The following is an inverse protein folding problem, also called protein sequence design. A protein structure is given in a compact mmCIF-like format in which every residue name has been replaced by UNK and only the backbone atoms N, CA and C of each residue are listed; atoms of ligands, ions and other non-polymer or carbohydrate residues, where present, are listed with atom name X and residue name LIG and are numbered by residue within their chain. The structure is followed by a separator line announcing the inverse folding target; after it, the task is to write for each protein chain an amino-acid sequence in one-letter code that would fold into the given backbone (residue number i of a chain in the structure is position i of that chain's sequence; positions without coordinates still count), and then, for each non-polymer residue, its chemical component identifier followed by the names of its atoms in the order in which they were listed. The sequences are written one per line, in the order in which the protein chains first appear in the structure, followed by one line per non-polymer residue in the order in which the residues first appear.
data_IF_082200875968
#
_entry.id   IF_082200875968
#
_cell.length_a   1.000
_cell.length_b   1.000
_cell.length_c   1.000
_cell.angle_alpha   90.00
_cell.angle_beta   90.00
_cell.angle_gamma   90.00
#
_symmetry.space_group_name_H-M   'P 1'
#
loop_
_entity.id
_entity.type
_entity.pdbx_description
1 polymer ?
#
# COMPACT_ATOMS: atom_id res chain seq x y z
N UNK A 1 5.61 1.69 18.90
CA UNK A 1 4.52 1.65 17.62
C UNK A 1 4.22 0.17 17.42
N UNK A 2 2.86 0.28 17.22
CA UNK A 2 2.21 -1.46 16.95
C UNK A 2 1.17 -1.18 15.10
N UNK A 3 2.55 -1.36 14.36
CA UNK A 3 2.12 -1.14 13.27
C UNK A 3 1.17 -2.63 12.66
N UNK A 4 0.73 -3.43 12.95
CA UNK A 4 0.10 -4.54 13.20
C UNK A 4 -1.42 -4.35 13.26
N UNK A 5 -1.94 -3.20 13.72
CA UNK A 5 -2.71 -2.55 14.14
C UNK A 5 -3.31 -1.96 12.48
N UNK A 6 -2.67 -1.76 11.85
CA UNK A 6 -2.88 -0.61 10.46
C UNK A 6 -3.02 -1.94 9.51
N UNK A 7 -2.19 -2.97 9.84
CA UNK A 7 -2.62 -4.34 8.83
C UNK A 7 -3.91 -4.83 9.24
N UNK A 8 -4.37 -4.73 10.40
CA UNK A 8 -5.66 -5.24 10.74
C UNK A 8 -6.91 -4.65 9.95
N UNK A 9 -6.79 -3.34 10.10
CA UNK A 9 -7.68 -1.98 10.00
C UNK A 9 -7.97 -1.91 8.02
N UNK A 10 -6.72 -2.20 7.36
CA UNK A 10 -6.71 -2.30 6.13
C UNK A 10 -6.81 -3.84 5.68
N UNK A 11 -7.20 -4.62 6.25
CA UNK A 11 -7.11 -6.08 6.32
C UNK A 11 -8.34 -6.59 5.74
N UNK A 12 -8.54 -7.86 5.25
CA UNK A 12 -9.23 -8.30 4.74
C UNK A 12 -10.55 -8.59 5.15
N UNK A 13 -10.67 -8.81 6.55
CA UNK A 13 -11.37 -9.16 7.54
C UNK A 13 -12.66 -7.54 7.78
N UNK A 14 -11.55 -6.85 7.94
CA UNK A 14 -12.84 -5.48 7.40
C UNK A 14 -13.53 -5.31 6.38
N UNK A 15 -12.39 -4.91 5.65
CA UNK A 15 -13.05 -5.00 3.85
C UNK A 15 -14.48 -5.98 3.67
N UNK A 16 -14.63 -7.28 4.33
CA UNK A 16 -15.33 -8.28 4.30
C UNK A 16 -16.92 -7.90 5.21
N UNK A 17 -16.22 -7.56 6.03
CA UNK A 17 -17.60 -6.66 7.44
C UNK A 17 -17.73 -5.62 6.58
N UNK A 18 -17.19 -5.01 6.21
CA UNK A 18 -17.94 -3.56 5.64
C UNK A 18 -18.90 -3.87 4.12
N UNK A 19 -18.40 -4.97 3.53
CA UNK A 19 -19.25 -5.64 2.73
C UNK A 19 -20.28 -6.25 3.16
N UNK A 20 -20.15 -7.12 4.33
CA UNK A 20 -21.21 -7.68 5.17
C UNK A 20 -22.39 -7.06 5.65
N UNK A 21 -21.94 -5.85 6.30
CA UNK A 21 -22.94 -5.05 6.77
C UNK A 21 -23.28 -3.75 6.04
N UNK A 22 -23.06 -3.62 4.75
CA UNK A 22 -23.22 -2.36 3.68
C UNK A 22 -24.70 -1.83 3.92
N UNK A 23 -26.13 -2.97 3.87
CA UNK A 23 -26.63 -2.16 4.44
C UNK A 23 -27.29 -1.40 5.02
N UNK A 24 -27.03 -2.16 6.07
CA UNK A 24 -27.24 -1.16 7.78
C UNK A 24 -26.14 0.29 7.77
N UNK A 25 -24.74 -0.27 7.34
CA UNK A 25 -23.96 1.16 7.18
C UNK A 25 -24.47 2.11 6.10
N UNK A 26 -24.67 1.93 4.92
CA UNK A 26 -25.29 2.57 4.06
C UNK A 26 -26.61 3.43 4.58
N UNK A 27 -27.93 2.60 5.47
CA UNK A 27 -28.52 3.12 5.87
C UNK A 27 -28.51 4.26 7.35
N UNK A 28 -27.36 4.01 7.99
CA UNK A 28 -27.20 4.94 9.04
C UNK A 28 -25.93 5.94 8.99
N UNK A 29 -25.03 5.52 7.33
CA UNK A 29 -23.76 6.41 7.39
C UNK A 29 -23.55 7.19 5.87
N UNK A 30 -24.95 6.97 5.29
CA UNK A 30 -24.89 6.88 3.67
C UNK A 30 -23.53 5.73 3.18
N UNK A 31 -23.42 6.29 1.71
CA UNK A 31 -22.92 5.61 0.96
C UNK A 31 -21.53 5.03 1.41
N UNK A 32 -21.25 3.89 1.55
CA UNK A 32 -19.92 3.86 2.32
C UNK A 32 -18.72 3.19 0.68
N UNK A 33 -19.31 3.36 -0.10
CA UNK A 33 -18.54 3.07 -1.24
C UNK A 33 -16.96 3.63 -1.55
N UNK A 34 -16.96 4.95 -1.07
CA UNK A 34 -15.76 5.64 -1.03
C UNK A 34 -14.63 4.95 0.08
N UNK A 35 -15.50 4.40 0.80
CA UNK A 35 -14.61 3.65 1.93
C UNK A 35 -14.00 2.25 1.55
N UNK A 36 -14.73 1.80 1.05
CA UNK A 36 -14.41 0.17 0.95
C UNK A 36 -13.49 0.23 -0.68
N UNK A 37 -13.12 1.28 -1.74
CA UNK A 37 -12.28 1.26 -2.62
C UNK A 37 -11.01 2.11 -1.92
N UNK A 38 -10.91 2.91 -0.52
CA UNK A 38 -9.78 3.57 -0.37
C UNK A 38 -9.23 2.50 0.63
N UNK A 39 -9.95 1.69 1.16
CA UNK A 39 -9.27 0.73 2.13
C UNK A 39 -8.73 -0.81 0.76
N UNK A 40 -9.31 -0.68 -0.06
CA UNK A 40 -9.28 -1.88 -1.02
C UNK A 40 -8.02 -1.09 -1.51
N UNK A 41 -7.48 -0.20 -2.09
CA UNK A 41 -6.35 0.41 -2.07
C UNK A 41 -5.09 0.23 -0.84
N UNK A 42 -5.35 0.57 0.01
CA UNK A 42 -4.20 0.45 1.26
C UNK A 42 -4.08 -0.65 1.25
N UNK A 43 -4.99 -1.59 1.28
CA UNK A 43 -4.79 -3.16 1.51
C UNK A 43 -3.27 -3.53 0.37
N UNK A 44 -4.07 -3.46 -0.75
CA UNK A 44 -3.53 -3.86 -1.59
C UNK A 44 -2.08 -3.83 -2.31
N UNK A 45 -1.61 -2.07 -2.17
CA UNK A 45 -0.67 -1.43 -1.75
C UNK A 45 0.27 -2.05 -0.95
N UNK A 46 -0.43 -2.17 0.43
CA UNK A 46 0.33 -2.83 1.80
C UNK A 46 1.01 -4.63 1.48
N UNK A 47 -0.37 -4.98 1.12
CA UNK A 47 0.21 -6.59 0.65
C UNK A 47 1.50 -6.25 -0.86
N UNK A 48 1.43 -5.82 -1.40
CA UNK A 48 2.38 -5.31 -2.76
C UNK A 48 3.56 -5.35 -2.19
N UNK A 49 3.58 -4.09 -1.20
CA UNK A 49 4.74 -3.42 -0.41
C UNK A 49 5.44 -4.24 0.14
N UNK A 50 4.36 -6.06 0.92
CA UNK A 50 5.40 -6.65 2.12
C UNK A 50 5.70 -8.04 1.18
N UNK A 51 5.44 -7.98 -0.32
CA UNK A 51 5.63 -9.57 -0.37
C UNK A 51 7.03 -10.34 -0.15
N UNK A 52 6.77 -11.02 0.59
CA UNK A 52 7.89 -12.07 1.49
C UNK A 52 8.48 -13.05 0.61
N UNK A 53 7.45 -14.00 -0.74
CA UNK A 53 8.20 -15.27 -1.23
C UNK A 53 7.72 -14.95 -2.63
N UNK A 54 8.46 -15.90 -3.81
CA UNK A 54 8.36 -15.64 -5.25
C UNK A 54 7.33 -15.44 -5.44
N UNK A 55 6.10 -15.87 -5.37
CA UNK A 55 5.06 -16.20 -5.65
C UNK A 55 4.10 -15.07 -5.70
N UNK A 56 4.46 -14.19 -4.67
CA UNK A 56 3.87 -12.69 -4.40
C UNK A 56 4.30 -12.08 -4.73
N UNK A 57 5.58 -11.91 -5.33
CA UNK A 57 6.65 -11.46 -5.79
C UNK A 57 6.03 -9.88 -6.88
N UNK A 58 6.65 -8.58 -6.77
CA UNK A 58 6.36 -7.78 -8.20
C UNK A 58 6.75 -8.03 -8.88
N UNK A 59 6.27 -8.06 -9.48
CA UNK A 59 6.59 -8.76 -11.40
C UNK A 59 6.27 -7.47 -12.76
N UNK A 60 7.48 -7.39 -13.57
CA UNK A 60 6.86 -6.50 -14.86
C UNK A 60 5.86 -6.83 -15.22
N UNK A 61 4.66 -5.79 -15.89
CA UNK A 61 3.15 -6.14 -16.94
C UNK A 61 2.53 -7.31 -15.60
N UNK A 62 2.75 -7.00 -14.38
CA UNK A 62 1.60 -7.50 -13.84
C UNK A 62 0.82 -6.86 -12.67
N UNK A 63 -0.57 -7.53 -12.83
CA UNK A 63 -1.62 -6.40 -11.86
C UNK A 63 -1.29 -5.63 -10.53
N UNK A 64 -0.53 -6.30 -10.09
CA UNK A 64 0.33 -5.92 -9.01
C UNK A 64 1.43 -4.38 -9.03
N UNK A 65 1.53 -4.54 -10.45
CA UNK A 65 2.30 -3.13 -10.75
C UNK A 65 1.04 -2.79 -11.28
N UNK A 66 0.23 -2.56 -11.99
CA UNK A 66 -0.87 -1.77 -12.39
C UNK A 66 -1.58 -0.96 -10.92
N UNK A 67 -1.75 -1.77 -10.06
CA UNK A 67 -2.00 -1.33 -8.89
C UNK A 67 -1.09 -0.35 -8.21
N UNK A 68 0.10 -0.57 -8.57
CA UNK A 68 0.80 0.29 -7.48
C UNK A 68 1.25 1.42 -8.33
N UNK A 69 0.92 2.02 -10.24
CA UNK A 69 0.71 2.42 -10.72
C UNK A 69 -0.55 3.59 -10.58
N UNK A 70 -1.33 2.64 -10.01
CA UNK A 70 -3.03 3.30 -10.20
C UNK A 70 -3.13 4.02 -8.79
N UNK A 71 -2.59 3.61 -7.75
CA UNK A 71 -2.32 3.83 -6.14
C UNK A 71 -1.67 5.83 -6.38
N UNK A 72 -0.45 5.44 -7.08
CA UNK A 72 -0.05 6.48 -7.46
C UNK A 72 -0.75 7.87 -8.07
N UNK A 73 -1.49 7.46 -9.14
CA UNK A 73 -2.68 8.35 -9.90
C UNK A 73 -3.56 8.70 -8.93
N UNK A 74 -4.10 7.81 -7.99
CA UNK A 74 -5.35 8.31 -7.09
C UNK A 74 -5.01 9.14 -6.04
N UNK A 75 -3.40 9.04 -5.94
CA UNK A 75 -2.73 10.10 -4.45
C UNK A 75 -2.95 11.23 -5.27
N UNK A 76 -2.24 11.65 -6.37
CA UNK A 76 -2.12 12.72 -7.44
C UNK A 76 -3.58 13.48 -7.41
N UNK A 77 -4.75 12.83 -7.76
CA UNK A 77 -5.91 12.81 -7.87
C UNK A 77 -6.41 13.96 -6.26
N UNK A 78 -6.08 13.12 -5.52
CA UNK A 78 -6.66 12.81 -4.25
C UNK A 78 -6.45 14.59 -3.47
N UNK A 79 -4.16 14.68 -4.20
CA UNK A 79 -4.04 16.28 -3.28
C UNK A 79 -5.20 17.42 -4.50
N UNK A 80 -4.68 17.10 -5.67
CA UNK A 80 -5.70 18.01 -6.30
C UNK A 80 -7.07 18.55 -6.20
N UNK A 81 -7.77 17.41 -5.42
CA UNK A 81 -9.16 17.45 -4.81
C UNK A 81 -8.77 18.11 -3.74
N UNK A 82 -8.26 17.74 -2.82
CA UNK A 82 -7.83 18.37 -1.65
C UNK A 82 -7.51 20.04 -2.02
N UNK A 83 -7.22 20.20 -2.62
CA UNK A 83 -6.86 21.85 -2.98
C UNK A 83 -6.14 22.68 -2.12
N UNK A 84 -5.20 21.76 -0.93
CA UNK A 84 -4.88 22.71 0.16
C UNK A 84 -5.98 22.99 1.19
N UNK A 85 -6.90 22.16 1.65
CA UNK A 85 -8.09 22.79 2.13
C UNK A 85 -8.35 22.00 3.45
N UNK A 86 -7.31 21.13 3.58
CA UNK A 86 -7.27 19.97 4.82
C UNK A 86 -7.85 18.86 3.08
N UNK A 87 -7.79 17.51 4.57
CA UNK A 87 -7.95 16.25 4.28
C UNK A 87 -7.36 15.29 3.11
N UNK A 88 -6.25 15.83 3.15
CA UNK A 88 -5.15 14.70 2.26
C UNK A 88 -3.86 14.55 3.28
N UNK A 89 -3.17 14.10 3.20
CA UNK A 89 -1.80 13.60 3.76
C UNK A 89 -0.67 14.65 4.10
N UNK A 90 -0.12 14.90 4.89
CA UNK A 90 1.23 15.97 5.09
C UNK A 90 2.03 15.63 3.99
N UNK A 91 2.92 17.12 3.61
CA UNK A 91 3.54 17.29 2.85
C UNK A 91 4.78 15.93 2.70
N UNK A 92 5.09 15.50 3.78
CA UNK A 92 6.37 15.01 4.02
C UNK A 92 6.05 13.40 3.70
N UNK A 93 4.52 13.13 4.64
CA UNK A 93 3.97 11.70 4.22
C UNK A 93 3.48 11.45 2.83
N UNK A 94 3.13 12.37 2.03
CA UNK A 94 2.30 12.24 0.67
C UNK A 94 3.92 12.31 0.18
N UNK A 95 4.90 12.87 -0.07
CA UNK A 95 6.17 12.72 -0.97
C UNK A 95 6.93 11.91 -0.51
N UNK A 96 7.12 10.97 0.22
CA UNK A 96 7.81 9.92 0.85
C UNK A 96 7.17 8.96 0.68
N UNK A 97 5.63 8.38 0.33
CA UNK A 97 4.65 7.59 -0.10
C UNK A 97 5.22 7.34 -1.94
N UNK A 98 4.68 8.53 -2.18
CA UNK A 98 5.34 8.69 -3.77
C UNK A 98 7.28 8.34 -4.13
N UNK A 99 7.76 8.66 -3.73
CA UNK A 99 9.16 8.49 -3.72
C UNK A 99 9.16 7.27 -3.13
N UNK A 100 9.02 6.12 -2.39
CA UNK A 100 8.92 5.32 -1.98
C UNK A 100 8.37 4.31 -3.61
N UNK A 101 7.23 4.48 -3.87
CA UNK A 101 6.18 3.51 -4.96
C UNK A 101 7.01 3.46 -6.29
N UNK A 102 7.63 5.11 -6.40
CA UNK A 102 8.14 5.07 -7.80
C UNK A 102 9.49 4.93 -8.03
N UNK A 103 10.41 4.57 -7.03
CA UNK A 103 11.08 3.79 -7.15
C UNK A 103 11.69 2.61 -6.45
N UNK A 104 10.49 1.67 -5.82
CA UNK A 104 10.08 0.62 -6.28
C UNK A 104 9.80 -0.02 -7.43
N UNK A 105 8.92 0.72 -8.58
CA UNK A 105 8.83 0.54 -9.56
C UNK A 105 10.18 0.55 -10.74
N UNK A 106 10.58 1.52 -10.48
CA UNK A 106 12.01 2.28 -11.06
C UNK A 106 13.15 0.88 -10.65
N UNK A 107 13.50 0.50 -9.64
CA UNK A 107 14.17 -0.44 -9.08
C UNK A 107 13.43 -1.91 -9.90
N UNK A 108 12.22 -2.35 -9.86
CA UNK A 108 11.69 -3.39 -10.53
C UNK A 108 12.05 -3.29 -11.99
N UNK A 109 11.93 -2.75 -12.91
CA UNK A 109 12.27 -2.08 -14.31
C UNK A 109 13.89 -2.70 -14.17
N UNK A 110 14.76 -2.01 -13.51
CA UNK A 110 16.08 -2.01 -13.86
C UNK A 110 17.08 -3.49 -13.32
N UNK A 111 16.40 -4.21 -12.42
CA UNK A 111 16.86 -5.80 -12.30
C UNK A 111 16.29 -6.49 -13.07
N UNK A 112 14.91 -6.51 -13.81
CA UNK A 112 14.66 -6.92 -14.84
C UNK A 112 15.03 -6.86 -16.27
N UNK A 113 15.18 -5.62 -16.53
CA UNK A 113 15.65 -5.61 -18.25
C UNK A 113 17.00 -5.53 -17.57
N UNK A 114 17.97 -4.59 -16.92
CA UNK A 114 19.61 -4.64 -17.21
C UNK A 114 20.35 -5.33 -16.30
N UNK A 115 19.57 -6.42 -15.29
CA UNK A 115 20.49 -7.31 -14.48
C UNK A 115 20.11 -8.98 -14.73
N UNK A 116 18.87 -8.87 -14.99
CA UNK A 116 18.34 -10.24 -15.35
C UNK A 116 17.34 -10.79 -14.69
N UNK A 117 17.12 -10.29 -13.46
CA UNK A 117 16.08 -10.83 -12.48
C UNK A 117 14.30 -11.25 -12.89
N UNK A 118 14.01 -12.02 -12.34
CA UNK A 118 12.73 -12.13 -13.02
C UNK A 118 11.00 -11.44 -12.20
N UNK A 119 11.75 -11.28 -10.95
CA UNK A 119 10.73 -10.53 -9.82
C UNK A 119 11.72 -9.91 -8.49
N UNK A 120 10.73 -8.84 -7.96
CA UNK A 120 10.99 -7.96 -7.00
C UNK A 120 10.46 -8.30 -5.66
N UNK A 121 11.09 -8.92 -4.60
CA UNK A 121 10.46 -9.38 -3.21
C UNK A 121 10.53 -7.85 -2.26
N UNK A 122 9.44 -7.10 -2.12
CA UNK A 122 9.30 -5.96 -1.63
C UNK A 122 9.62 -5.91 -0.24
N UNK A 123 9.09 -6.76 0.62
CA UNK A 123 9.89 -6.77 2.24
C UNK A 123 10.78 -6.69 2.47
N UNK A 124 12.18 -7.32 1.15
CA UNK A 124 13.47 -6.53 1.84
C UNK A 124 13.91 -5.66 1.19
N UNK A 125 13.12 -4.12 0.80
CA UNK A 125 13.25 -2.94 1.03
C UNK A 125 12.75 -2.54 2.18
N UNK A 126 12.10 -2.95 3.17
CA UNK A 126 11.41 -2.27 4.21
C UNK A 126 12.87 -1.91 5.49
N UNK A 127 13.02 -1.58 5.95
CA UNK A 127 13.75 -1.01 7.40
C UNK A 127 13.79 -2.41 8.55
N UNK A 128 12.77 -3.25 8.49
CA UNK A 128 12.22 -4.03 9.52
C UNK A 128 13.12 -5.13 9.99
N UNK A 129 14.26 -5.26 8.54
CA UNK A 129 15.26 -6.33 9.67
C UNK A 129 16.06 -5.85 10.45
N UNK A 130 16.59 -4.23 10.30
CA UNK A 130 16.81 -3.36 11.34
C UNK A 130 16.21 -3.54 12.75
N UNK A 131 15.23 -3.01 12.53
CA UNK A 131 14.21 -2.85 13.31
C UNK A 131 14.10 -4.03 14.70
N UNK A 132 14.00 -5.46 13.70
CA UNK A 132 14.27 -6.60 14.32
C UNK A 132 15.51 -6.93 15.26
N UNK A 133 16.79 -6.69 14.54
CA UNK A 133 17.73 -7.16 14.97
C UNK A 133 17.79 -5.39 16.44
N UNK A 134 17.34 -4.47 16.57
CA UNK A 134 16.85 -3.75 17.59
C UNK A 134 16.68 -4.37 19.05
N UNK A 135 15.36 -4.64 18.51
CA UNK A 135 14.52 -5.46 19.18
C UNK A 135 15.83 -7.33 19.78
N UNK A 136 16.00 -7.85 19.38
CA UNK A 136 16.93 -8.70 19.85
C UNK A 136 18.25 -8.46 20.60
N UNK A 137 19.07 -7.20 20.33
CA UNK A 137 19.63 -6.80 21.04
C UNK A 137 19.41 -5.70 22.54
N UNK A 138 17.81 -5.59 22.10
CA UNK A 138 17.60 -4.73 23.60
C UNK A 138 16.56 -5.82 24.85
N UNK A 139 16.96 -7.06 24.07
CA UNK A 139 16.07 -8.41 24.82
C UNK A 139 17.80 -9.37 25.56
#
# INVERSE_FOLDING_TARGET
MRVSFAFQVFGDKVLNGLRLYETELERNCGSIQPVLIFFGMIRDATEIMTSRFPRQALRPDSASEDKLLSFLTYQTEWELHAGGRGGFLSASTAAGLRVTIASVLSLLTYLTENVGYKYLMTAKLSQDLVENLFGIVRQ
#
